data_IF_387150162855
#
_entry.id   IF_387150162855
#
_cell.length_a   1.000
_cell.length_b   1.000
_cell.length_c   1.000
_cell.angle_alpha   90.00
_cell.angle_beta   90.00
_cell.angle_gamma   90.00
#
_symmetry.space_group_name_H-M   'P 1'
#
loop_
_entity.id
_entity.type
_entity.pdbx_description
1 polymer ?
#
# COMPACT_ATOMS: atom_id res chain seq x y z
N UNK A 1 30.07 -22.79 44.51
CA UNK A 1 30.51 -22.72 43.09
C UNK A 1 30.10 -21.00 43.24
N UNK A 2 31.21 -20.32 42.97
CA UNK A 2 31.53 -18.67 43.00
C UNK A 2 30.71 -18.42 41.58
N UNK A 3 30.34 -17.66 41.72
CA UNK A 3 29.54 -16.51 39.98
C UNK A 3 30.64 -15.71 39.90
N UNK A 4 31.66 -15.65 38.74
CA UNK A 4 32.31 -15.31 38.52
C UNK A 4 31.78 -13.90 37.40
N UNK A 5 32.65 -13.30 37.26
CA UNK A 5 32.19 -12.09 36.15
C UNK A 5 32.17 -12.91 34.66
N UNK A 6 32.57 -14.00 34.67
CA UNK A 6 32.60 -14.63 33.12
C UNK A 6 31.20 -15.29 32.86
N UNK A 7 30.61 -16.01 34.69
CA UNK A 7 29.67 -16.40 34.31
C UNK A 7 28.12 -15.18 33.99
N UNK A 8 28.70 -14.20 34.42
CA UNK A 8 27.33 -12.69 34.40
C UNK A 8 27.28 -12.58 33.20
N UNK A 9 28.49 -12.65 32.52
CA UNK A 9 28.63 -12.02 31.19
C UNK A 9 28.06 -12.80 30.27
N UNK A 10 27.96 -13.78 30.49
CA UNK A 10 27.61 -15.13 29.64
C UNK A 10 25.84 -15.54 29.73
N UNK A 11 25.70 -14.88 30.63
CA UNK A 11 24.56 -15.19 30.97
C UNK A 11 23.49 -13.50 29.99
N UNK A 12 24.20 -12.44 30.49
CA UNK A 12 23.91 -11.19 29.68
C UNK A 12 23.78 -11.65 28.39
N UNK A 13 24.85 -11.99 27.87
CA UNK A 13 24.78 -12.56 26.70
C UNK A 13 23.68 -13.37 26.05
N UNK A 14 23.45 -14.30 26.70
CA UNK A 14 22.74 -15.11 26.40
C UNK A 14 21.00 -14.39 26.43
N UNK A 15 20.62 -13.60 27.47
CA UNK A 15 19.53 -12.78 27.67
C UNK A 15 19.57 -11.85 26.37
N UNK A 16 20.54 -11.43 26.33
CA UNK A 16 20.54 -10.02 24.81
C UNK A 16 20.13 -10.94 23.66
N UNK A 17 20.83 -12.01 23.43
CA UNK A 17 20.83 -12.70 22.03
C UNK A 17 18.90 -13.01 22.19
N UNK A 18 18.86 -13.58 22.98
CA UNK A 18 17.08 -14.30 23.04
C UNK A 18 16.20 -12.73 23.11
N UNK A 19 16.65 -11.97 23.78
CA UNK A 19 15.85 -10.47 23.52
C UNK A 19 15.73 -9.86 22.08
N UNK A 20 17.06 -9.77 21.50
CA UNK A 20 17.15 -10.04 20.01
C UNK A 20 15.94 -10.55 19.17
N UNK A 21 16.42 -11.74 19.44
CA UNK A 21 15.44 -12.73 18.45
C UNK A 21 13.73 -12.56 18.73
N UNK A 22 13.22 -12.52 20.06
CA UNK A 22 12.25 -11.89 20.36
C UNK A 22 11.79 -10.94 19.60
N UNK A 23 12.32 -9.79 20.11
CA UNK A 23 11.93 -8.08 19.41
C UNK A 23 12.15 -8.60 18.15
N UNK A 24 12.85 -9.10 17.17
CA UNK A 24 12.78 -9.23 15.46
C UNK A 24 11.60 -9.76 15.42
N UNK A 25 11.42 -11.29 16.01
CA UNK A 25 10.27 -11.48 15.63
C UNK A 25 9.08 -11.02 16.00
N UNK A 26 8.49 -10.02 16.92
CA UNK A 26 7.51 -9.12 17.28
C UNK A 26 7.67 -8.09 16.29
N UNK A 27 8.44 -7.16 15.95
CA UNK A 27 8.55 -6.29 15.23
C UNK A 27 8.16 -7.14 13.73
N UNK A 28 8.53 -8.39 12.92
CA UNK A 28 8.44 -8.71 11.91
C UNK A 28 6.77 -8.92 12.10
N UNK A 29 6.19 -9.76 12.68
CA UNK A 29 4.87 -9.95 13.20
C UNK A 29 3.96 -8.79 13.31
N UNK A 30 4.60 -7.27 13.69
CA UNK A 30 3.46 -6.06 13.73
C UNK A 30 3.71 -5.88 12.57
N UNK A 31 4.60 -5.34 11.91
CA UNK A 31 4.73 -4.97 10.66
C UNK A 31 3.84 -6.00 9.31
N UNK A 32 3.71 -6.84 9.44
CA UNK A 32 3.06 -8.04 8.66
C UNK A 32 1.48 -8.01 8.89
N UNK A 33 1.44 -7.44 10.24
CA UNK A 33 -0.31 -7.17 10.24
C UNK A 33 -0.90 -5.94 9.96
N UNK A 34 0.09 -4.60 10.20
CA UNK A 34 0.03 -3.56 9.62
C UNK A 34 -0.16 -3.45 8.18
N UNK A 35 0.67 -4.37 7.41
CA UNK A 35 0.97 -4.54 5.66
C UNK A 35 -0.70 -4.99 5.37
N UNK A 36 -1.06 -5.79 6.39
CA UNK A 36 -2.26 -6.43 5.78
C UNK A 36 -3.47 -4.87 5.54
N UNK A 37 -3.38 -4.60 7.03
CA UNK A 37 -4.50 -3.27 6.66
C UNK A 37 -3.97 -2.51 6.14
N UNK A 38 -3.19 -1.98 5.57
CA UNK A 38 -2.61 -1.31 4.48
C UNK A 38 -3.30 -1.17 3.24
N UNK A 39 -3.20 -2.82 2.83
CA UNK A 39 -3.66 -3.43 1.84
C UNK A 39 -4.92 -2.98 1.80
N UNK A 40 -5.63 -3.51 2.85
CA UNK A 40 -7.15 -2.93 2.61
C UNK A 40 -7.48 -1.73 2.09
N UNK A 41 -6.86 -0.51 3.05
CA UNK A 41 -7.02 0.65 2.81
C UNK A 41 -6.82 1.00 1.61
N UNK A 42 -5.27 0.22 0.77
CA UNK A 42 -5.27 1.18 -0.54
C UNK A 42 -6.12 0.55 -1.76
N UNK A 43 -6.75 -1.00 -1.18
CA UNK A 43 -7.88 -1.33 -2.35
C UNK A 43 -8.81 -0.80 -2.19
N UNK A 44 -9.50 0.05 -0.73
CA UNK A 44 -10.78 0.70 -0.96
C UNK A 44 -10.55 2.28 -1.48
N UNK A 45 -8.95 2.83 -1.31
CA UNK A 45 -8.90 4.29 -1.81
C UNK A 45 -8.96 4.18 -3.68
N UNK A 46 -8.26 2.63 -3.60
CA UNK A 46 -8.25 2.35 -5.66
C UNK A 46 -9.65 2.24 -6.13
N UNK A 47 -10.57 1.53 -5.74
CA UNK A 47 -12.20 1.52 -5.62
C UNK A 47 -12.69 2.86 -6.06
N UNK A 48 -12.61 4.11 -4.85
CA UNK A 48 -13.28 5.16 -4.60
C UNK A 48 -12.44 6.37 -6.05
N UNK A 49 -10.93 5.68 -6.19
CA UNK A 49 -10.61 6.29 -7.06
C UNK A 49 -11.16 6.20 -8.44
N UNK A 50 -11.37 4.66 -8.45
CA UNK A 50 -12.26 4.10 -9.83
C UNK A 50 -13.79 5.36 -10.09
N UNK A 51 -14.36 5.14 -9.30
CA UNK A 51 -15.34 5.91 -8.99
C UNK A 51 -15.50 7.06 -9.56
N UNK A 52 -14.20 8.16 -9.14
CA UNK A 52 -14.12 9.27 -9.79
C UNK A 52 -13.57 9.62 -10.83
N UNK A 53 -13.09 8.33 -11.03
CA UNK A 53 -12.50 8.55 -12.83
C UNK A 53 -13.54 8.30 -13.49
N UNK A 54 -14.82 7.68 -13.13
CA UNK A 54 -15.90 7.41 -14.14
C UNK A 54 -16.83 8.70 -13.83
N UNK A 55 -16.74 9.29 -12.62
CA UNK A 55 -17.41 10.84 -12.41
C UNK A 55 -16.69 11.93 -13.31
N UNK A 56 -15.10 12.05 -13.51
CA UNK A 56 -14.16 12.70 -14.30
C UNK A 56 -14.96 12.50 -15.99
N UNK A 57 -14.86 11.06 -15.70
CA UNK A 57 -15.07 10.89 -17.57
C UNK A 57 -16.77 10.97 -17.81
N UNK A 58 -17.57 11.06 -17.30
CA UNK A 58 -19.02 11.76 -17.62
C UNK A 58 -18.68 12.65 -17.42
N UNK A 59 -17.99 14.07 -16.90
CA UNK A 59 -18.09 15.44 -17.21
C UNK A 59 -17.48 15.71 -18.42
N UNK A 60 -16.29 14.93 -18.81
CA UNK A 60 -15.67 15.12 -20.03
C UNK A 60 -16.29 14.91 -21.07
N UNK A 61 -17.17 13.95 -21.28
CA UNK A 61 -18.48 13.80 -22.34
C UNK A 61 -19.41 14.69 -22.33
N UNK A 62 -20.02 15.47 -21.40
CA UNK A 62 -20.93 16.66 -21.11
C UNK A 62 -19.83 17.72 -21.56
N UNK A 63 -18.54 17.83 -21.74
CA UNK A 63 -17.83 19.31 -22.16
C UNK A 63 -17.89 19.26 -23.55
N UNK A 64 -17.40 17.87 -23.93
CA UNK A 64 -17.00 17.63 -25.14
C UNK A 64 -19.10 17.65 -26.36
N UNK A 65 -20.04 16.89 -25.62
CA UNK A 65 -21.15 17.80 -25.75
C UNK A 65 -21.50 19.04 -26.10
N UNK A 66 -20.87 19.62 -25.09
CA UNK A 66 -20.54 21.11 -25.00
C UNK A 66 -20.03 21.50 -26.34
N UNK A 67 -19.22 20.99 -27.46
CA UNK A 67 -18.12 21.76 -28.42
C UNK A 67 -16.69 21.81 -28.07
N UNK A 68 -16.70 21.56 -26.74
CA UNK A 68 -15.11 21.69 -26.84
C UNK A 68 -14.51 20.88 -26.80
N UNK A 69 -14.19 20.64 -27.88
CA UNK A 69 -13.61 19.22 -28.45
C UNK A 69 -12.23 18.91 -28.85
N UNK A 70 -11.45 20.15 -28.06
CA UNK A 70 -10.23 19.73 -28.56
C UNK A 70 -9.13 18.76 -27.49
N UNK A 71 -8.88 19.46 -26.62
CA UNK A 71 -7.55 18.50 -25.25
C UNK A 71 -8.90 17.63 -24.04
N UNK A 72 -10.50 17.66 -24.68
CA UNK A 72 -11.09 17.00 -23.88
C UNK A 72 -11.16 15.86 -24.48
N UNK A 73 -11.49 15.70 -25.65
CA UNK A 73 -11.44 14.80 -26.31
C UNK A 73 -10.45 13.69 -26.18
N UNK A 74 -9.16 14.00 -26.71
CA UNK A 74 -7.75 13.21 -26.09
C UNK A 74 -7.79 12.82 -24.70
N UNK A 75 -8.06 13.67 -24.00
CA UNK A 75 -8.30 13.38 -22.27
C UNK A 75 -9.53 12.05 -21.97
N UNK A 76 -10.41 11.92 -22.69
CA UNK A 76 -11.24 10.98 -22.84
C UNK A 76 -11.47 9.78 -23.28
N UNK A 77 -10.13 9.51 -24.46
CA UNK A 77 -9.57 8.52 -25.32
C UNK A 77 -8.54 7.88 -24.35
N UNK A 78 -7.72 8.86 -23.76
CA UNK A 78 -6.42 8.53 -23.18
C UNK A 78 -7.18 7.20 -21.88
N UNK A 79 -7.94 8.16 -21.32
CA UNK A 79 -8.99 7.46 -19.90
C UNK A 79 -9.23 5.72 -20.31
N UNK A 80 -10.26 6.10 -21.42
CA UNK A 80 -11.49 4.97 -21.82
C UNK A 80 -10.12 3.97 -22.19
N UNK A 81 -8.95 4.35 -22.75
CA UNK A 81 -8.11 3.30 -23.10
C UNK A 81 -7.20 2.63 -22.09
N UNK A 82 -6.85 4.01 -21.13
CA UNK A 82 -6.39 2.62 -19.64
C UNK A 82 -7.52 2.27 -19.37
N UNK A 83 -8.76 2.29 -19.23
CA UNK A 83 -9.81 2.05 -18.72
C UNK A 83 -9.83 0.09 -19.22
N UNK A 84 -9.80 0.40 -20.07
CA UNK A 84 -9.81 -0.92 -21.31
C UNK A 84 -8.62 -1.68 -21.28
N UNK A 85 -7.68 -1.11 -21.22
CA UNK A 85 -6.22 -2.06 -20.76
C UNK A 85 -6.39 -2.96 -19.37
N UNK A 86 -7.08 -2.33 -18.14
CA UNK A 86 -6.78 -2.54 -16.89
C UNK A 86 -8.03 -4.06 -16.86
N UNK A 87 -9.51 -3.71 -17.40
CA UNK A 87 -10.30 -4.17 -17.46
C UNK A 87 -10.09 -6.00 -18.19
N UNK A 88 -8.79 -5.59 -19.16
CA UNK A 88 -8.21 -7.09 -19.79
C UNK A 88 -7.17 -7.96 -18.93
N UNK A 89 -6.42 -6.78 -18.17
CA UNK A 89 -5.69 -7.56 -17.01
C UNK A 89 -6.27 -8.92 -15.87
#
# INVERSE_FOLDING_TARGET
MYVNAETILSAAALLGAVGAILGGLFAAYSWYQKQNKQDEDIKAMKEEMCLLTYGVLACLKGLKEMGRNGSVTEAIDKIEKHMNQEAHK
#
